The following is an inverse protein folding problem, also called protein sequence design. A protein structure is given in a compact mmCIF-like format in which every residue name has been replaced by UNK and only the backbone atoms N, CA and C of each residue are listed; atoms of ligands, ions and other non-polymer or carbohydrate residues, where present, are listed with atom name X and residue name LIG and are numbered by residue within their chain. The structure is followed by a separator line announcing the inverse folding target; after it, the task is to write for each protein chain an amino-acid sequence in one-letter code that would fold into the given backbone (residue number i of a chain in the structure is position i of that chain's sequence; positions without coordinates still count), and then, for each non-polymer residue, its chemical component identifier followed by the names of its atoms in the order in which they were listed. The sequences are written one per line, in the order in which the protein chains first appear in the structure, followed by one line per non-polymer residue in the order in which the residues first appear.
data_IF_331443284624
#
_entry.id   IF_331443284624
#
_cell.length_a   1.000
_cell.length_b   1.000
_cell.length_c   1.000
_cell.angle_alpha   90.00
_cell.angle_beta   90.00
_cell.angle_gamma   90.00
#
_symmetry.space_group_name_H-M   'P 1'
#
loop_
_entity.id
_entity.type
_entity.pdbx_description
1 polymer ?
#
# COMPACT_ATOMS: atom_id res chain seq x y z
N UNK A 1 -39.78 -37.95 -40.30
CA UNK A 1 -40.27 -37.82 -38.98
C UNK A 1 -41.08 -36.77 -38.72
N UNK A 2 -42.31 -36.95 -38.28
CA UNK A 2 -43.31 -36.34 -38.36
C UNK A 2 -42.75 -34.93 -37.47
N UNK A 3 -43.44 -33.54 -37.68
CA UNK A 3 -42.69 -32.30 -36.68
C UNK A 3 -43.94 -32.92 -35.17
N UNK A 4 -44.47 -33.17 -35.55
CA UNK A 4 -44.99 -33.91 -33.95
C UNK A 4 -43.83 -34.25 -32.61
N UNK A 5 -43.15 -35.44 -33.26
CA UNK A 5 -41.96 -36.24 -32.58
C UNK A 5 -41.12 -35.47 -32.41
N UNK A 6 -40.81 -34.21 -33.20
CA UNK A 6 -39.50 -33.67 -33.16
C UNK A 6 -39.97 -32.33 -32.11
N UNK A 7 -40.87 -31.74 -31.82
CA UNK A 7 -41.30 -30.87 -30.78
C UNK A 7 -41.28 -31.89 -29.21
N UNK A 8 -42.02 -32.99 -29.71
CA UNK A 8 -42.10 -33.63 -28.17
C UNK A 8 -40.41 -33.95 -27.65
N UNK A 9 -39.84 -34.29 -28.76
CA UNK A 9 -37.97 -34.84 -28.13
C UNK A 9 -37.16 -33.68 -27.72
N UNK A 10 -37.53 -32.44 -28.28
CA UNK A 10 -36.81 -31.26 -27.85
C UNK A 10 -37.42 -30.78 -26.38
N UNK A 11 -38.77 -30.52 -26.37
CA UNK A 11 -39.34 -30.22 -25.01
C UNK A 11 -38.86 -31.40 -23.76
N UNK A 12 -38.73 -32.30 -24.22
CA UNK A 12 -38.14 -33.58 -23.02
C UNK A 12 -37.10 -33.03 -22.55
N UNK A 13 -36.10 -32.78 -23.82
CA UNK A 13 -34.84 -32.82 -23.77
C UNK A 13 -34.55 -31.09 -22.83
N UNK A 14 -35.13 -30.37 -22.66
CA UNK A 14 -35.39 -29.14 -22.11
C UNK A 14 -35.38 -28.80 -20.57
N UNK A 15 -36.84 -30.24 -20.67
CA UNK A 15 -37.18 -30.56 -18.71
C UNK A 15 -36.39 -31.41 -18.86
N UNK A 16 -35.08 -32.38 -19.33
CA UNK A 16 -34.30 -33.15 -18.32
C UNK A 16 -33.57 -31.73 -18.14
N UNK A 17 -32.55 -30.88 -18.98
CA UNK A 17 -31.99 -30.13 -18.62
C UNK A 17 -32.28 -29.23 -17.62
N UNK A 18 -33.28 -28.75 -17.01
CA UNK A 18 -33.78 -27.69 -16.32
C UNK A 18 -33.66 -28.43 -15.06
N UNK A 19 -34.26 -29.94 -15.25
CA UNK A 19 -34.21 -30.85 -13.93
C UNK A 19 -32.80 -31.30 -13.10
N UNK A 20 -31.94 -31.14 -14.05
CA UNK A 20 -30.58 -31.69 -14.14
C UNK A 20 -29.91 -30.54 -13.45
N UNK A 21 -30.31 -29.34 -13.47
CA UNK A 21 -29.80 -28.04 -13.39
C UNK A 21 -30.47 -27.65 -11.98
N UNK A 22 -31.69 -27.61 -11.87
CA UNK A 22 -32.61 -27.53 -10.67
C UNK A 22 -32.36 -28.66 -9.14
N UNK A 23 -31.32 -29.96 -9.76
CA UNK A 23 -30.96 -30.94 -9.19
C UNK A 23 -29.40 -30.74 -8.36
N UNK A 24 -28.63 -29.76 -9.85
CA UNK A 24 -27.29 -29.48 -9.42
C UNK A 24 -27.66 -28.18 -8.56
N UNK A 25 -28.31 -27.54 -8.42
CA UNK A 25 -28.18 -26.40 -7.39
C UNK A 25 -28.88 -26.40 -6.43
N UNK A 26 -30.11 -27.44 -6.32
CA UNK A 26 -30.34 -27.97 -5.12
C UNK A 26 -29.30 -28.73 -4.19
N UNK A 27 -28.64 -29.41 -4.70
CA UNK A 27 -27.25 -30.26 -4.67
C UNK A 27 -25.90 -29.50 -3.64
N UNK A 28 -26.11 -28.24 -4.46
CA UNK A 28 -25.19 -27.23 -4.41
C UNK A 28 -25.55 -26.39 -2.97
N UNK A 29 -26.52 -26.31 -2.50
CA UNK A 29 -27.53 -25.12 -1.73
C UNK A 29 -28.19 -26.26 -0.47
N UNK A 30 -27.59 -27.67 -0.39
CA UNK A 30 -27.72 -28.24 0.60
C UNK A 30 -26.72 -27.35 2.02
N UNK A 31 -27.33 -27.88 2.97
CA UNK A 31 -26.49 -27.16 3.88
C UNK A 31 -25.52 -28.29 4.39
N UNK A 32 -24.11 -28.23 4.35
CA UNK A 32 -22.94 -28.95 4.07
C UNK A 32 -22.82 -29.24 5.93
N UNK A 33 -23.00 -29.98 6.18
CA UNK A 33 -22.99 -30.82 7.61
C UNK A 33 -21.87 -30.02 8.42
N UNK A 34 -22.40 -29.65 9.71
CA UNK A 34 -20.97 -28.88 10.30
C UNK A 34 -19.97 -29.69 10.97
N UNK A 35 -18.78 -29.73 9.67
CA UNK A 35 -17.21 -30.38 10.36
C UNK A 35 -17.27 -29.67 11.58
N UNK A 36 -16.90 -30.59 12.09
CA UNK A 36 -15.55 -30.43 13.28
C UNK A 36 -13.77 -29.44 12.51
N UNK A 37 -13.75 -28.70 13.36
CA UNK A 37 -12.46 -28.11 13.14
C UNK A 37 -11.64 -28.80 13.48
N UNK A 38 -10.39 -29.30 12.40
CA UNK A 38 -9.46 -29.87 11.97
C UNK A 38 -8.00 -29.05 12.84
N UNK A 39 -8.08 -27.44 12.41
CA UNK A 39 -6.71 -26.85 12.55
C UNK A 39 -7.40 -25.34 11.97
N UNK A 40 -6.24 -24.61 12.02
CA UNK A 40 -6.01 -23.32 11.70
C UNK A 40 -5.20 -23.08 11.10
N UNK A 41 -4.53 -22.67 10.02
CA UNK A 41 -3.68 -21.77 9.43
C UNK A 41 -3.79 -20.03 9.11
N UNK A 42 -2.72 -19.60 9.72
CA UNK A 42 -2.89 -17.90 8.81
C UNK A 42 -1.72 -17.65 7.89
N UNK A 43 -2.06 -17.57 7.08
CA UNK A 43 -0.91 -16.85 5.42
C UNK A 43 -1.24 -15.37 5.87
N UNK A 44 0.06 -14.65 5.99
CA UNK A 44 0.10 -13.30 5.57
C UNK A 44 0.83 -12.84 4.57
N UNK A 45 0.16 -12.48 3.79
CA UNK A 45 0.77 -11.70 2.76
C UNK A 45 1.35 -10.37 2.62
N UNK A 46 3.04 -10.18 2.29
CA UNK A 46 3.37 -9.00 2.68
C UNK A 46 4.55 -8.69 1.67
N UNK A 47 5.07 -7.40 1.55
CA UNK A 47 6.40 -7.18 0.52
C UNK A 47 7.38 -7.97 1.01
N UNK A 48 8.48 -8.78 0.17
CA UNK A 48 9.24 -8.85 0.30
C UNK A 48 10.34 -8.26 1.47
N UNK A 49 10.08 -7.02 1.41
CA UNK A 49 11.59 -6.10 2.08
C UNK A 49 10.43 -5.18 3.16
N UNK A 50 9.60 -5.65 3.48
CA UNK A 50 8.43 -5.01 5.08
C UNK A 50 7.84 -6.29 5.50
N UNK A 51 8.40 -6.77 6.65
CA UNK A 51 7.88 -7.72 7.49
C UNK A 51 7.31 -7.06 8.70
N UNK A 52 6.14 -6.38 8.86
CA UNK A 52 5.60 -5.16 9.64
C UNK A 52 4.67 -5.82 10.29
N UNK A 53 4.07 -7.08 10.19
CA UNK A 53 2.89 -8.03 10.71
C UNK A 53 3.48 -9.63 10.95
N UNK A 54 3.23 -10.10 12.38
CA UNK A 54 3.79 -11.40 11.81
C UNK A 54 2.35 -12.29 12.88
N UNK A 55 2.40 -13.57 12.65
CA UNK A 55 1.13 -14.48 12.63
C UNK A 55 0.83 -13.98 14.44
N UNK A 56 1.73 -14.41 15.36
CA UNK A 56 1.52 -14.18 16.99
C UNK A 56 1.07 -12.48 17.14
N UNK A 57 0.97 -11.63 16.47
CA UNK A 57 0.17 -10.40 16.94
C UNK A 57 -1.20 -9.96 16.35
N UNK A 58 -1.35 -10.96 15.76
CA UNK A 58 -2.83 -11.55 15.31
C UNK A 58 -3.29 -12.29 16.15
N UNK A 59 -2.83 -12.55 17.24
CA UNK A 59 -3.66 -14.17 18.36
C UNK A 59 -4.42 -13.15 19.28
N UNK A 60 -4.57 -12.09 19.62
CA UNK A 60 -5.86 -11.13 20.26
C UNK A 60 -7.14 -11.71 20.03
N UNK A 61 -6.87 -10.93 18.57
CA UNK A 61 -8.03 -10.92 17.29
C UNK A 61 -8.85 -12.50 17.08
N UNK A 62 -8.22 -13.51 17.02
CA UNK A 62 -8.56 -14.68 17.14
C UNK A 62 -9.20 -15.41 18.36
N UNK A 63 -8.48 -15.04 19.86
CA UNK A 63 -9.07 -15.22 21.19
C UNK A 63 -10.07 -14.69 21.29
N UNK A 64 -10.30 -13.01 20.41
CA UNK A 64 -11.53 -12.14 20.88
C UNK A 64 -13.00 -13.20 20.32
N UNK A 65 -12.59 -14.46 18.77
CA UNK A 65 -13.57 -15.02 18.55
C UNK A 65 -13.69 -16.57 18.73
N UNK A 66 -13.04 -16.58 20.36
CA UNK A 66 -13.41 -18.37 20.64
C UNK A 66 -12.10 -18.86 20.05
N UNK A 67 -10.74 -18.74 20.08
CA UNK A 67 -9.57 -19.72 19.52
C UNK A 67 -9.45 -20.17 20.47
N UNK A 68 -8.86 -21.08 20.92
CA UNK A 68 -8.72 -21.99 19.55
C UNK A 68 -9.75 -22.91 19.30
N UNK A 69 -9.72 -23.02 17.89
CA UNK A 69 -11.44 -23.63 17.66
C UNK A 69 -10.91 -25.40 17.49
N UNK A 70 -10.23 -25.70 17.57
CA UNK A 70 -10.03 -27.30 17.35
C UNK A 70 -10.93 -28.37 18.37
N UNK A 71 -11.75 -28.86 17.53
CA UNK A 71 -12.48 -29.80 17.88
C UNK A 71 -14.14 -29.26 18.25
N UNK A 72 -14.35 -27.64 17.58
CA UNK A 72 -15.49 -27.10 17.78
C UNK A 72 -16.42 -27.34 16.40
N UNK A 73 -17.39 -26.96 16.09
CA UNK A 73 -18.14 -26.75 14.99
C UNK A 73 -17.61 -26.00 14.26
N UNK A 74 -17.58 -25.89 13.03
CA UNK A 74 -17.35 -24.88 12.08
C UNK A 74 -18.57 -23.63 11.73
N UNK A 75 -19.64 -24.21 12.48
CA UNK A 75 -20.77 -23.74 12.39
C UNK A 75 -20.63 -22.19 13.53
N UNK A 76 -19.99 -22.64 14.86
CA UNK A 76 -19.86 -21.95 15.85
C UNK A 76 -18.59 -21.02 15.84
N UNK A 77 -17.74 -21.18 14.57
CA UNK A 77 -17.07 -19.61 14.64
C UNK A 77 -17.75 -18.65 13.86
N UNK A 78 -17.99 -17.74 14.54
CA UNK A 78 -18.52 -16.11 13.78
C UNK A 78 -17.69 -15.50 13.00
N UNK A 79 -17.14 -16.05 11.59
CA UNK A 79 -16.26 -15.79 10.17
C UNK A 79 -16.44 -14.21 10.23
N UNK A 80 -17.45 -13.56 10.28
CA UNK A 80 -17.91 -11.76 9.92
C UNK A 80 -17.19 -11.20 10.88
N UNK A 81 -17.40 -11.82 12.21
CA UNK A 81 -16.78 -10.96 13.56
C UNK A 81 -15.26 -11.11 13.01
N UNK A 82 -15.14 -12.36 12.75
CA UNK A 82 -13.16 -12.74 13.34
C UNK A 82 -12.79 -11.80 11.94
N UNK A 83 -13.37 -11.88 10.43
CA UNK A 83 -12.53 -10.62 9.86
C UNK A 83 -12.75 -9.43 9.64
N UNK A 84 -13.62 -8.98 10.34
CA UNK A 84 -13.86 -7.55 11.38
C UNK A 84 -12.93 -7.09 12.08
N UNK A 85 -12.55 -7.89 13.01
CA UNK A 85 -11.30 -7.78 14.12
C UNK A 85 -10.10 -7.72 13.21
N UNK A 86 -9.92 -8.52 12.38
CA UNK A 86 -8.45 -8.77 12.03
C UNK A 86 -8.49 -7.31 11.15
N UNK A 87 -9.43 -7.33 10.01
CA UNK A 87 -9.59 -5.83 9.94
C UNK A 87 -9.49 -5.06 10.24
N UNK A 88 -10.02 -4.94 11.52
CA UNK A 88 -9.10 -3.50 12.35
C UNK A 88 -7.89 -3.04 12.86
N UNK A 89 -7.14 -4.35 12.86
CA UNK A 89 -5.59 -4.32 13.35
C UNK A 89 -5.09 -3.17 12.37
N UNK A 90 -4.42 -2.13 13.09
CA UNK A 90 -3.15 -1.29 12.41
C UNK A 90 -2.54 -1.63 11.37
N UNK A 91 -1.74 -2.88 11.17
CA UNK A 91 -0.70 -3.40 9.83
C UNK A 91 -1.71 -4.14 9.10
N UNK A 92 -3.43 -4.62 9.30
CA UNK A 92 -3.91 -4.91 8.17
C UNK A 92 -4.59 -4.25 6.83
N UNK A 93 -4.54 -4.38 5.38
CA UNK A 93 -4.85 -3.97 5.03
C UNK A 93 -6.31 -4.61 4.25
N UNK A 94 -6.52 -5.54 4.28
CA UNK A 94 -7.41 -6.94 3.99
C UNK A 94 -7.42 -8.31 4.67
N UNK A 95 -8.77 -8.80 5.27
CA UNK A 95 -8.47 -9.88 5.92
C UNK A 95 -9.71 -11.16 5.02
N UNK A 96 -9.49 -12.19 4.86
CA UNK A 96 -10.49 -12.76 4.09
C UNK A 96 -10.12 -14.48 5.26
N UNK A 97 -11.60 -14.75 5.86
CA UNK A 97 -11.19 -16.27 6.23
C UNK A 97 -11.98 -16.56 5.91
N UNK A 98 -11.76 -18.63 6.20
CA UNK A 98 -13.46 -19.63 5.25
C UNK A 98 -13.20 -20.40 5.93
N UNK A 99 -13.42 -21.35 5.72
CA UNK A 99 -13.28 -23.08 6.41
C UNK A 99 -12.95 -23.63 4.71
N UNK A 100 -12.36 -24.62 4.66
CA UNK A 100 -12.08 -25.57 4.00
C UNK A 100 -13.10 -26.88 4.22
N UNK A 101 -13.21 -27.59 2.80
CA UNK A 101 -14.16 -29.12 2.64
C UNK A 101 -13.19 -29.86 4.22
N UNK A 102 -11.97 -29.83 4.32
CA UNK A 102 -11.37 -30.47 5.75
C UNK A 102 -11.49 -30.43 7.09
N UNK A 103 -12.32 -29.27 6.98
CA UNK A 103 -12.39 -28.49 8.31
C UNK A 103 -11.43 -27.59 8.98
N UNK A 104 -10.23 -27.39 8.21
CA UNK A 104 -9.59 -26.38 8.62
C UNK A 104 -9.87 -25.28 8.06
N UNK A 105 -9.79 -24.08 9.37
CA UNK A 105 -10.10 -22.74 9.11
C UNK A 105 -8.91 -22.04 8.69
N UNK A 106 -9.33 -21.42 7.31
CA UNK A 106 -7.90 -20.49 6.72
C UNK A 106 -8.45 -18.93 7.06
N UNK A 107 -7.27 -18.39 7.33
CA UNK A 107 -7.30 -17.03 7.73
C UNK A 107 -6.12 -16.70 6.36
N UNK A 108 -6.53 -15.87 5.74
CA UNK A 108 -5.63 -15.18 4.91
C UNK A 108 -5.54 -13.56 4.91
N UNK A 109 -4.44 -12.65 5.13
CA UNK A 109 -4.26 -11.57 5.85
C UNK A 109 -3.33 -10.66 4.45
N UNK A 110 -3.71 -10.01 4.08
CA UNK A 110 -2.61 -8.67 3.57
C UNK A 110 -2.39 -7.80 4.60
N UNK A 111 -0.80 -7.49 4.79
CA UNK A 111 -0.47 -6.58 5.33
C UNK A 111 -0.66 -5.29 4.45
N UNK A 112 -0.39 -4.29 5.23
CA UNK A 112 -0.46 -2.87 4.58
C UNK A 112 1.15 -2.73 4.13
N UNK A 113 0.93 -1.63 3.31
CA UNK A 113 2.82 -1.64 2.56
C UNK A 113 2.92 -0.15 3.18
N UNK A 114 3.88 0.10 4.14
CA UNK A 114 4.59 1.08 3.89
C UNK A 114 4.92 1.93 2.88
N UNK A 115 4.43 3.11 2.80
CA UNK A 115 5.22 3.79 1.52
C UNK A 115 6.01 5.21 2.02
N UNK A 116 5.85 5.79 2.81
CA UNK A 116 6.76 6.82 3.68
C UNK A 116 6.56 7.04 5.27
N UNK A 117 7.60 6.87 5.74
CA UNK A 117 7.43 7.67 7.25
C UNK A 117 7.39 9.07 7.64
N UNK A 118 5.86 9.31 7.97
CA UNK A 118 5.57 10.62 8.29
C UNK A 118 6.12 11.31 9.70
N UNK A 119 7.24 12.55 9.93
CA UNK A 119 7.74 12.90 11.14
C UNK A 119 7.33 13.75 11.25
N UNK A 120 6.29 13.43 12.62
CA UNK A 120 6.05 15.26 13.31
C UNK A 120 6.34 15.52 14.95
N UNK A 121 7.22 16.16 14.70
CA UNK A 121 8.26 16.27 16.04
C UNK A 121 8.75 15.33 16.32
N UNK A 122 8.67 14.70 17.34
CA UNK A 122 9.19 13.52 18.13
C UNK A 122 8.27 12.16 17.92
N UNK A 123 7.20 12.27 17.38
CA UNK A 123 6.55 11.16 16.73
C UNK A 123 6.80 10.85 15.43
N UNK A 124 6.65 9.08 14.84
CA UNK A 124 6.87 8.74 13.32
C UNK A 124 5.64 7.63 13.50
N UNK A 125 5.60 7.66 12.65
CA UNK A 125 4.11 7.14 11.60
C UNK A 125 4.33 6.26 10.82
N UNK A 126 4.41 5.16 10.01
CA UNK A 126 3.99 4.85 8.43
C UNK A 126 2.94 5.65 7.78
N UNK A 127 2.50 5.53 6.44
CA UNK A 127 2.26 5.99 5.42
C UNK A 127 1.93 5.21 4.27
N UNK A 128 0.48 4.62 4.27
CA UNK A 128 -0.22 3.60 2.96
C UNK A 128 0.09 4.85 1.81
N UNK A 129 -0.05 4.28 0.78
CA UNK A 129 -0.33 4.85 -0.87
C UNK A 129 -1.74 5.62 -0.98
N UNK A 130 -2.42 5.35 -0.22
CA UNK A 130 -3.85 5.84 0.02
C UNK A 130 -3.39 7.51 0.89
N UNK A 131 -2.56 7.66 1.56
CA UNK A 131 -2.39 8.58 2.66
C UNK A 131 -2.72 8.51 4.08
N UNK A 132 -3.29 7.30 4.52
CA UNK A 132 -3.60 6.67 5.49
C UNK A 132 -2.25 6.56 6.22
N UNK A 133 -2.16 6.41 7.91
CA UNK A 133 -1.72 6.50 8.57
C UNK A 133 -1.42 5.28 9.51
N UNK A 134 -0.40 4.63 10.22
CA UNK A 134 -0.28 3.15 11.02
C UNK A 134 0.71 2.86 11.71
N UNK A 135 1.05 2.83 13.21
CA UNK A 135 2.22 2.71 13.65
C UNK A 135 3.63 2.17 13.00
N UNK A 136 4.62 2.57 13.67
CA UNK A 136 6.04 1.50 13.39
C UNK A 136 5.68 0.24 13.67
N UNK A 137 5.95 -0.71 13.41
CA UNK A 137 6.56 -1.83 13.70
C UNK A 137 7.40 -2.08 14.50
N UNK A 138 7.14 -3.16 15.45
CA UNK A 138 8.39 -3.61 16.10
C UNK A 138 9.38 -4.91 15.48
N UNK A 139 8.82 -5.48 14.55
CA UNK A 139 9.61 -6.47 13.69
C UNK A 139 10.81 -5.82 12.80
N UNK A 140 9.59 -4.95 11.79
CA UNK A 140 10.68 -4.60 11.01
C UNK A 140 10.90 -3.05 10.64
N UNK A 141 11.38 -2.59 9.96
CA UNK A 141 12.10 -0.64 9.92
C UNK A 141 12.52 -0.41 8.73
N UNK A 142 11.96 -0.73 7.43
CA UNK A 142 12.20 -0.98 5.98
C UNK A 142 12.59 0.81 5.83
N UNK A 143 13.79 0.71 5.05
CA UNK A 143 14.10 2.03 4.30
C UNK A 143 13.09 3.00 3.54
N UNK A 144 12.71 3.87 4.22
CA UNK A 144 11.40 4.54 3.69
C UNK A 144 11.63 6.15 3.39
N UNK A 145 11.34 6.93 2.16
CA UNK A 145 11.24 8.05 2.67
C UNK A 145 10.56 9.10 3.57
N UNK A 146 11.34 9.51 4.51
CA UNK A 146 11.00 10.87 5.07
C UNK A 146 10.00 11.97 4.90
N UNK A 147 8.73 12.12 5.50
CA UNK A 147 7.78 13.19 5.12
C UNK A 147 7.33 14.04 6.21
N UNK A 148 7.97 15.40 6.28
CA UNK A 148 7.71 16.17 7.23
C UNK A 148 6.39 17.18 7.19
N UNK A 149 6.05 18.10 7.89
CA UNK A 149 4.95 19.02 7.70
C UNK A 149 3.78 18.70 6.90
N UNK A 150 3.51 17.31 6.97
CA UNK A 150 2.14 16.75 6.42
C UNK A 150 1.37 16.39 7.26
N UNK A 151 -0.39 17.10 7.27
CA UNK A 151 -0.77 16.80 8.69
C UNK A 151 -1.76 16.13 8.31
N UNK A 152 -2.77 16.16 6.58
CA UNK A 152 -3.96 15.53 6.18
C UNK A 152 -2.94 14.78 5.21
N UNK A 153 -4.73 13.86 4.93
CA UNK A 153 -4.24 12.43 3.93
C UNK A 153 -4.14 13.08 3.12
N UNK A 154 -4.51 14.22 2.34
CA UNK A 154 -4.49 15.00 1.36
C UNK A 154 -3.11 15.12 0.71
N UNK A 155 -2.27 16.16 2.32
CA UNK A 155 -0.95 16.40 1.80
C UNK A 155 0.06 14.85 1.88
N UNK A 156 -0.34 14.45 2.57
CA UNK A 156 0.60 12.96 2.64
C UNK A 156 0.68 12.59 1.09
N UNK A 157 -0.81 12.28 0.46
CA UNK A 157 -0.72 11.51 -0.80
C UNK A 157 -0.11 12.74 -1.81
N UNK A 158 -0.08 13.73 -2.07
CA UNK A 158 0.35 14.62 -2.62
C UNK A 158 2.14 14.41 -2.58
N UNK A 159 2.49 14.37 -1.23
CA UNK A 159 3.85 14.12 -1.47
C UNK A 159 4.42 12.66 -1.30
N UNK A 160 3.58 11.55 -1.14
CA UNK A 160 3.80 10.53 -2.19
C UNK A 160 4.07 10.11 -3.61
N UNK A 161 2.95 10.89 -4.28
CA UNK A 161 3.01 11.19 -5.91
C UNK A 161 4.57 11.78 -6.11
N UNK A 162 4.70 13.32 -5.04
CA UNK A 162 6.18 13.52 -5.70
C UNK A 162 6.88 12.36 -5.35
N UNK A 163 6.99 11.94 -4.54
CA UNK A 163 8.24 10.71 -4.40
C UNK A 163 8.13 9.88 -5.74
N UNK A 164 7.23 9.20 -5.46
CA UNK A 164 6.68 8.36 -6.83
C UNK A 164 7.42 8.64 -8.05
N UNK A 165 6.94 10.35 -8.39
CA UNK A 165 7.51 10.76 -9.54
C UNK A 165 8.93 10.75 -9.69
N UNK A 166 9.64 11.34 -8.58
CA UNK A 166 11.29 11.69 -8.59
C UNK A 166 11.73 10.41 -8.64
N UNK A 167 11.53 9.15 -8.17
CA UNK A 167 12.79 7.77 -8.41
C UNK A 167 12.48 7.39 -9.63
N UNK A 168 11.01 8.04 -10.38
CA UNK A 168 10.88 7.65 -12.01
C UNK A 168 11.66 8.22 -12.86
N UNK A 169 12.06 9.26 -12.14
CA UNK A 169 12.77 10.31 -12.94
C UNK A 169 14.34 10.64 -13.26
N UNK A 170 14.66 10.59 -14.30
CA UNK A 170 16.25 10.99 -14.50
C UNK A 170 16.68 11.76 -14.73
N UNK A 171 15.92 13.17 -14.22
CA UNK A 171 16.53 13.91 -13.28
C UNK A 171 17.34 13.72 -11.68
N UNK A 172 16.24 12.70 -11.27
CA UNK A 172 17.23 12.78 -9.92
C UNK A 172 17.03 11.38 -9.49
N UNK A 173 18.75 10.60 -9.64
CA UNK A 173 18.93 9.43 -9.42
C UNK A 173 18.61 8.85 -8.19
N UNK A 174 18.11 7.81 -7.97
CA UNK A 174 17.80 7.39 -6.55
C UNK A 174 16.68 8.17 -6.07
N UNK A 175 15.63 8.77 -6.72
CA UNK A 175 14.90 9.43 -6.09
C UNK A 175 14.63 10.55 -4.75
N UNK A 176 14.09 10.92 -4.30
CA UNK A 176 14.53 12.01 -2.70
C UNK A 176 13.46 11.05 -1.68
N UNK A 177 15.17 11.12 -0.82
CA UNK A 177 14.84 10.57 0.55
C UNK A 177 14.28 11.10 1.81
N UNK A 178 13.76 12.49 1.56
CA UNK A 178 13.07 12.82 1.87
C UNK A 178 12.12 14.10 1.41
N UNK A 179 11.06 14.88 1.95
CA UNK A 179 10.15 16.19 1.53
C UNK A 179 9.90 16.99 3.06
N UNK A 180 9.58 17.99 3.27
CA UNK A 180 9.48 18.52 3.81
C UNK A 180 8.27 19.97 3.70
N UNK A 181 6.93 19.76 4.06
CA UNK A 181 5.75 20.37 3.39
C UNK A 181 5.53 21.69 4.46
N UNK A 182 6.11 22.79 4.35
CA UNK A 182 5.86 23.93 4.60
C UNK A 182 4.36 24.62 4.40
N UNK A 183 3.71 25.78 5.02
CA UNK A 183 3.03 26.00 4.73
C UNK A 183 2.94 27.60 3.61
N UNK A 184 4.09 28.31 3.87
CA UNK A 184 4.47 29.24 3.13
C UNK A 184 5.60 29.03 1.79
N UNK A 185 5.74 27.69 1.74
CA UNK A 185 7.21 27.65 0.83
C UNK A 185 6.55 26.75 -0.15
N UNK A 186 5.58 25.48 0.46
CA UNK A 186 5.01 24.83 -0.55
C UNK A 186 6.28 23.39 0.00
N UNK A 187 6.30 22.00 -0.62
CA UNK A 187 6.93 21.16 -0.59
C UNK A 187 8.91 21.55 -1.11
N UNK A 188 9.78 20.76 0.05
CA UNK A 188 11.58 21.31 0.02
C UNK A 188 11.50 19.57 -0.14
N UNK A 189 12.54 19.35 -1.25
CA UNK A 189 12.83 17.82 -1.42
C UNK A 189 14.34 17.65 -1.21
N UNK A 190 14.39 16.67 -0.78
CA UNK A 190 16.41 16.07 -0.76
C UNK A 190 16.64 15.39 -1.43
N UNK A 191 17.64 15.52 -2.64
CA UNK A 191 17.43 14.44 -3.22
C UNK A 191 18.69 13.40 -2.79
N UNK A 192 18.48 11.53 -3.11
CA UNK A 192 19.05 10.59 -2.48
C UNK A 192 20.93 10.88 -2.45
N UNK A 193 20.73 11.57 -4.03
CA UNK A 193 22.22 11.62 -4.83
C UNK A 193 22.91 12.57 -4.49
N UNK A 194 22.44 13.76 -3.82
CA UNK A 194 23.52 14.92 -4.00
C UNK A 194 22.84 15.73 -2.45
N UNK A 195 23.93 16.54 -1.87
CA UNK A 195 23.39 16.79 -0.24
C UNK A 195 22.83 18.92 -0.24
N UNK A 196 22.52 19.41 -1.73
CA UNK A 196 21.38 19.93 -2.09
C UNK A 196 20.02 20.04 -1.81
N UNK A 197 19.17 21.11 -1.49
CA UNK A 197 17.55 20.97 -1.16
C UNK A 197 17.23 21.33 -2.01
N UNK A 198 15.95 21.23 -2.57
CA UNK A 198 15.11 21.37 -4.19
C UNK A 198 13.55 22.60 -3.46
N UNK A 199 13.53 23.16 -3.28
CA UNK A 199 12.17 24.04 -2.88
C UNK A 199 11.43 24.05 -4.04
N UNK A 200 10.54 22.96 -3.78
CA UNK A 200 9.43 22.28 -5.04
C UNK A 200 8.16 23.33 -5.36
N UNK A 201 7.96 23.81 -4.13
CA UNK A 201 6.49 24.49 -3.33
C UNK A 201 5.39 23.81 -4.11
N UNK A 202 4.35 23.90 -4.81
CA UNK A 202 3.52 23.20 -5.26
C UNK A 202 3.35 22.07 -5.79
N UNK A 203 2.93 20.73 -5.93
CA UNK A 203 2.73 19.62 -6.16
C UNK A 203 2.81 19.34 -7.87
N UNK A 204 2.07 20.50 -8.38
CA UNK A 204 1.84 20.87 -9.43
C UNK A 204 3.03 21.12 -10.59
N UNK A 205 2.83 20.57 -11.87
CA UNK A 205 3.51 21.00 -12.57
C UNK A 205 5.31 20.54 -12.61
N UNK A 206 5.01 19.13 -12.33
CA UNK A 206 6.59 18.19 -12.30
C UNK A 206 7.28 18.24 -12.81
N UNK A 207 6.53 17.83 -14.30
CA UNK A 207 7.58 17.52 -15.67
C UNK A 207 8.16 18.83 -15.68
N UNK A 208 7.83 19.94 -16.13
CA UNK A 208 8.10 21.11 -16.11
C UNK A 208 9.56 21.81 -15.29
N UNK A 209 9.40 21.31 -14.06
CA UNK A 209 10.42 21.53 -12.53
C UNK A 209 11.36 20.82 -13.07
N UNK A 210 10.85 19.43 -13.22
CA UNK A 210 11.89 18.15 -13.22
C UNK A 210 13.03 18.60 -14.60
N UNK A 211 12.20 19.09 -15.92
CA UNK A 211 13.08 19.64 -16.70
C UNK A 211 14.15 20.62 -16.52
N UNK A 212 13.53 21.50 -15.57
CA UNK A 212 14.15 22.98 -15.76
C UNK A 212 15.51 22.34 -14.57
N UNK A 213 15.21 21.60 -13.52
CA UNK A 213 16.18 21.57 -12.66
C UNK A 213 17.13 20.30 -13.35
N UNK A 214 16.71 19.34 -14.19
CA UNK A 214 17.82 18.55 -15.34
C UNK A 214 18.91 19.09 -15.97
N UNK A 215 18.33 20.63 -16.60
CA UNK A 215 19.10 21.77 -17.39
C UNK A 215 20.01 22.50 -16.34
N UNK A 216 19.28 22.61 -15.25
CA UNK A 216 20.25 23.55 -14.30
C UNK A 216 21.72 22.16 -13.87
N UNK A 217 21.46 20.86 -13.31
CA UNK A 217 22.06 20.18 -13.03
C UNK A 217 22.90 19.76 -14.40
N UNK A 218 23.01 19.59 -15.67
CA UNK A 218 23.63 19.41 -16.91
C UNK A 218 24.53 20.86 -16.46
N UNK A 219 23.93 22.02 -16.62
CA UNK A 219 25.03 23.21 -16.81
C UNK A 219 25.96 22.96 -15.51
N UNK A 220 25.88 22.73 -14.60
CA UNK A 220 26.15 22.60 -13.07
C UNK A 220 27.46 21.85 -13.40
N UNK A 221 27.42 20.56 -14.04
CA UNK A 221 28.05 19.60 -14.38
C UNK A 221 29.38 19.83 -15.30
N UNK A 222 28.85 20.59 -16.44
CA UNK A 222 29.79 20.93 -17.38
C UNK A 222 30.45 21.89 -16.35
N UNK A 223 30.06 23.01 -15.92
CA UNK A 223 30.59 24.10 -15.31
C UNK A 223 31.73 23.56 -13.89
N UNK A 224 31.75 22.66 -13.55
CA UNK A 224 32.18 22.09 -12.58
C UNK A 224 31.89 22.64 -10.52
N UNK A 225 30.42 23.09 -10.67
CA UNK A 225 30.15 23.92 -9.71
C UNK A 225 28.66 22.40 -9.28
N UNK A 226 28.50 21.66 -9.37
CA UNK A 226 27.79 20.72 -9.05
C UNK A 226 27.36 20.39 -7.51
N UNK A 227 28.77 20.37 -7.01
CA UNK A 227 28.94 20.10 -5.29
C UNK A 227 28.61 20.98 -4.75
N UNK A 228 28.68 22.59 -5.29
CA UNK A 228 28.56 23.18 -4.65
C UNK A 228 26.98 23.77 -4.84
N UNK A 229 26.21 23.45 -4.99
CA UNK A 229 25.29 23.73 -5.05
C UNK A 229 24.27 23.37 -3.58
N UNK A 230 23.69 24.70 -2.70
CA UNK A 230 23.01 24.47 -1.45
C UNK A 230 21.37 24.33 -2.10
N UNK A 231 21.23 25.46 -2.61
CA UNK A 231 19.63 25.30 -2.92
C UNK A 231 19.59 25.38 -3.86
N UNK A 232 18.07 25.25 -4.79
CA UNK A 232 17.69 24.76 -5.76
C UNK A 232 16.16 24.74 -5.72
N UNK A 233 15.74 26.77 -6.72
CA UNK A 233 13.99 27.18 -6.09
C UNK A 233 13.58 27.10 -7.94
N UNK A 234 13.09 26.62 -7.88
CA UNK A 234 12.04 25.59 -8.76
C UNK A 234 10.26 26.35 -8.88
N UNK A 235 9.95 27.14 -7.80
CA UNK A 235 8.91 27.44 -7.91
C UNK A 235 8.56 28.84 -8.95
N UNK A 236 9.35 29.43 -9.46
CA UNK A 236 9.11 30.60 -10.88
C UNK A 236 8.96 29.78 -11.80
N UNK A 237 8.27 30.57 -12.74
CA UNK A 237 8.16 29.95 -13.96
C UNK A 237 9.34 30.25 -14.92
N UNK A 238 9.55 29.48 -15.69
CA UNK A 238 10.45 29.76 -16.95
C UNK A 238 11.52 29.91 -15.71
N UNK A 239 12.49 30.12 -14.75
CA UNK A 239 13.49 30.09 -14.18
C UNK A 239 13.78 29.21 -13.39
N UNK A 240 15.02 28.75 -12.83
CA UNK A 240 15.57 28.27 -11.43
C UNK A 240 16.57 29.05 -11.30
N UNK A 241 16.25 29.71 -9.39
CA UNK A 241 16.81 30.29 -8.86
C UNK A 241 17.99 29.81 -7.71
N UNK A 242 19.10 29.34 -7.86
CA UNK A 242 20.00 28.69 -6.66
C UNK A 242 20.97 29.18 -6.48
N UNK A 243 21.73 29.00 -5.06
CA UNK A 243 22.78 29.18 -3.97
C UNK A 243 23.79 28.12 -4.12
N UNK A 244 24.92 28.58 -3.57
CA UNK A 244 26.30 27.85 -4.09
C UNK A 244 26.51 28.17 -2.27
N UNK A 245 26.99 26.78 -1.79
CA UNK A 245 27.70 27.12 -0.57
C UNK A 245 28.71 27.99 -0.75
N UNK A 246 29.23 28.72 0.10
CA UNK A 246 30.03 29.69 -0.11
C UNK A 246 31.79 28.42 0.46
N UNK A 247 32.15 28.50 -0.44
CA UNK A 247 33.66 27.78 0.47
C UNK A 247 34.62 28.56 1.02
N UNK A 248 34.49 28.22 2.65
CA UNK A 248 35.09 29.08 3.54
C UNK A 248 36.55 29.47 2.52
N UNK A 249 36.89 30.91 2.21
CA UNK A 249 38.09 31.27 2.01
C UNK A 249 39.10 31.09 2.73
N UNK A 250 40.00 29.69 2.40
CA UNK A 250 41.47 29.18 3.20
C UNK A 250 42.13 30.68 3.18
N UNK A 251 42.44 30.75 4.90
CA UNK A 251 43.17 31.97 5.07
C UNK A 251 44.37 31.52 5.85
#
# INVERSE_FOLDING_TARGET
MNPWMRNTVIVSSWIIGFAGLGLGLWVGSQPRGSKVVTGHTVRIHQPKDQALLVVADLTPEFRAVGAPWTGASTKEINIPLLEEKLRAHDFVEKAEVFSTWDGTVRSIVKQKTAKARIVSGLQSVYADAQGGVFPLSKHDSPRLPLVSGAHTSREIRQALQLLDRAAQHSAFPGGWYALDLDDQTGFTAYPEWHSHRIVWGQASNFADKAHRTKALYAHALQHQYLDQLDRIDVRFADQVVFTRTSSPSAQ
#
